data_IF_040472350712
#
_entry.id   IF_040472350712
#
_cell.length_a   1.000
_cell.length_b   1.000
_cell.length_c   1.000
_cell.angle_alpha   90.00
_cell.angle_beta   90.00
_cell.angle_gamma   90.00
#
_symmetry.space_group_name_H-M   'P 1'
#
loop_
_entity.id
_entity.type
_entity.pdbx_description
1 polymer ?
#
# COMPACT_ATOMS: atom_id res chain seq x y z
N UNK A 1 -51.81 -47.85 5.31
CA UNK A 1 -51.52 -47.87 6.53
C UNK A 1 -50.55 -48.87 6.75
N UNK A 2 -48.78 -48.90 6.95
CA UNK A 2 -47.83 -49.56 6.88
C UNK A 2 -47.44 -49.42 8.62
N UNK A 3 -47.40 -50.34 9.04
CA UNK A 3 -47.54 -50.36 10.60
C UNK A 3 -45.70 -50.38 10.91
N UNK A 4 -45.57 -49.37 12.44
CA UNK A 4 -44.09 -48.91 12.41
C UNK A 4 -43.68 -50.41 13.16
N UNK A 5 -43.91 -51.38 12.71
CA UNK A 5 -43.03 -52.64 13.94
C UNK A 5 -42.13 -53.40 12.76
N UNK A 6 -41.89 -53.28 11.73
CA UNK A 6 -40.92 -53.91 10.95
C UNK A 6 -39.66 -52.81 10.85
N UNK A 7 -38.76 -51.96 11.69
CA UNK A 7 -37.90 -51.55 12.06
C UNK A 7 -37.05 -52.76 12.82
N UNK A 8 -36.45 -53.59 12.55
CA UNK A 8 -36.34 -54.21 13.24
C UNK A 8 -34.99 -54.02 14.10
N UNK A 9 -34.57 -53.96 15.23
CA UNK A 9 -33.45 -53.55 16.32
C UNK A 9 -32.51 -54.46 15.45
N UNK A 10 -31.56 -54.53 14.65
CA UNK A 10 -29.99 -55.22 14.85
C UNK A 10 -29.17 -54.04 15.02
N UNK A 11 -29.36 -54.20 16.56
CA UNK A 11 -28.28 -53.56 17.71
C UNK A 11 -27.14 -54.04 16.75
N UNK A 12 -26.43 -53.36 15.86
CA UNK A 12 -24.81 -53.03 15.75
C UNK A 12 -24.39 -53.13 16.54
N UNK A 13 -23.47 -54.25 17.57
CA UNK A 13 -22.70 -54.40 18.27
C UNK A 13 -21.78 -52.95 18.46
N UNK A 14 -21.68 -52.04 19.57
CA UNK A 14 -21.41 -50.93 20.05
C UNK A 14 -19.71 -50.88 19.86
N UNK A 15 -19.41 -50.21 18.45
CA UNK A 15 -18.24 -49.85 18.06
C UNK A 15 -17.94 -48.33 18.83
N UNK A 16 -18.17 -48.22 20.39
CA UNK A 16 -17.90 -46.46 20.42
C UNK A 16 -16.54 -45.94 19.79
N UNK A 17 -16.32 -45.35 19.34
CA UNK A 17 -15.00 -45.05 19.17
C UNK A 17 -14.44 -44.15 19.87
N UNK A 18 -13.38 -44.89 20.53
CA UNK A 18 -12.36 -44.71 21.52
C UNK A 18 -11.19 -43.55 21.10
N UNK A 19 -11.91 -42.47 20.69
CA UNK A 19 -11.06 -41.09 20.56
C UNK A 19 -9.56 -41.79 21.02
N UNK A 20 -8.35 -41.63 20.86
CA UNK A 20 -7.49 -42.03 21.43
C UNK A 20 -7.23 -40.67 22.12
N UNK A 21 -6.90 -40.05 23.52
CA UNK A 21 -6.71 -39.28 24.43
C UNK A 21 -5.62 -37.89 23.58
N UNK A 22 -4.62 -38.61 22.71
CA UNK A 22 -4.11 -37.82 21.79
C UNK A 22 -4.57 -37.24 20.32
N UNK A 23 -5.50 -38.44 19.68
CA UNK A 23 -6.93 -37.48 18.60
C UNK A 23 -7.78 -36.13 19.31
N UNK A 24 -8.03 -36.60 20.37
CA UNK A 24 -9.12 -35.40 21.49
C UNK A 24 -8.01 -33.80 21.68
N UNK A 25 -6.95 -34.42 22.00
CA UNK A 25 -5.73 -33.19 22.03
C UNK A 25 -5.18 -32.25 20.63
N UNK A 26 -4.97 -33.40 19.56
CA UNK A 26 -4.61 -32.69 17.85
C UNK A 26 -6.03 -31.89 17.77
N UNK A 27 -7.23 -32.50 18.10
CA UNK A 27 -8.60 -31.74 17.56
C UNK A 27 -8.72 -30.41 18.19
N UNK A 28 -8.39 -30.35 19.91
CA UNK A 28 -8.64 -28.89 20.61
C UNK A 28 -7.86 -28.02 20.05
N UNK A 29 -6.22 -28.75 19.46
CA UNK A 29 -5.52 -27.98 19.46
C UNK A 29 -5.68 -27.15 17.56
N UNK A 30 -6.08 -27.66 16.99
CA UNK A 30 -5.82 -27.40 15.91
C UNK A 30 -7.49 -26.45 15.97
N UNK A 31 -8.55 -26.79 16.86
CA UNK A 31 -9.54 -25.83 17.05
C UNK A 31 -8.89 -24.26 17.27
N UNK A 32 -8.34 -24.41 18.48
CA UNK A 32 -7.66 -23.22 18.72
C UNK A 32 -7.05 -22.69 17.71
N UNK A 33 -6.16 -22.97 16.95
CA UNK A 33 -5.69 -22.27 16.10
C UNK A 33 -6.36 -21.93 15.06
N UNK A 34 -7.65 -22.50 14.49
CA UNK A 34 -8.09 -22.19 13.94
C UNK A 34 -9.06 -20.74 14.31
N UNK A 35 -10.18 -20.70 15.32
CA UNK A 35 -10.71 -19.36 16.17
C UNK A 35 -9.24 -18.20 16.19
N UNK A 36 -8.39 -18.68 16.13
CA UNK A 36 -7.26 -17.65 16.07
C UNK A 36 -7.22 -17.06 14.91
N UNK A 37 -6.74 -18.19 13.74
CA UNK A 37 -6.71 -17.62 12.19
C UNK A 37 -8.13 -16.89 12.08
N UNK A 38 -8.98 -17.04 12.27
CA UNK A 38 -10.76 -16.54 11.88
C UNK A 38 -10.67 -15.78 12.87
N UNK A 39 -10.11 -14.99 13.82
CA UNK A 39 -10.35 -13.93 14.52
C UNK A 39 -8.79 -12.82 13.65
N UNK A 40 -7.77 -12.96 13.48
CA UNK A 40 -6.87 -12.57 12.44
C UNK A 40 -7.44 -11.84 10.83
N UNK A 41 -8.16 -12.86 10.57
CA UNK A 41 -8.57 -13.17 9.42
C UNK A 41 -9.81 -11.87 8.94
N UNK A 42 -10.53 -11.96 10.18
CA UNK A 42 -11.91 -10.69 10.63
C UNK A 42 -11.40 -9.29 11.01
N UNK A 43 -9.84 -9.43 11.52
CA UNK A 43 -9.29 -8.30 11.96
C UNK A 43 -8.86 -7.31 10.57
N UNK A 44 -8.38 -8.76 9.90
CA UNK A 44 -7.96 -8.02 8.62
C UNK A 44 -9.12 -7.17 7.29
N UNK A 45 -9.95 -8.71 7.61
CA UNK A 45 -11.36 -7.85 6.60
C UNK A 45 -12.02 -6.60 7.02
N UNK A 46 -12.10 -6.34 8.31
CA UNK A 46 -12.66 -4.89 9.17
C UNK A 46 -11.86 -4.06 9.08
N UNK A 47 -10.18 -3.98 9.14
CA UNK A 47 -9.08 -3.03 8.31
C UNK A 47 -9.50 -2.63 7.35
N UNK A 48 -9.43 -3.44 6.40
CA UNK A 48 -9.53 -3.33 4.87
C UNK A 48 -10.97 -2.47 4.22
N UNK A 49 -12.02 -2.86 5.14
CA UNK A 49 -13.50 -2.23 4.60
C UNK A 49 -13.15 -1.18 5.49
N UNK A 50 -12.38 -0.58 6.54
CA UNK A 50 -12.55 0.60 7.06
C UNK A 50 -11.32 1.30 5.79
N UNK A 51 -10.17 0.96 5.37
CA UNK A 51 -9.58 1.79 4.31
C UNK A 51 -10.63 1.98 3.02
N UNK A 52 -11.43 0.82 2.74
CA UNK A 52 -12.31 1.11 1.53
C UNK A 52 -12.80 2.27 2.14
N UNK A 53 -13.49 3.10 3.16
CA UNK A 53 -14.57 3.69 3.47
C UNK A 53 -13.98 4.50 3.99
N UNK A 54 -12.78 5.08 4.29
CA UNK A 54 -12.11 6.10 4.26
C UNK A 54 -11.54 6.69 3.13
N UNK A 55 -12.51 7.40 2.44
CA UNK A 55 -12.61 8.49 1.08
C UNK A 55 -11.59 9.93 1.02
N UNK A 56 -10.90 10.28 2.31
CA UNK A 56 -9.93 11.65 2.54
C UNK A 56 -9.18 10.93 1.90
N UNK A 57 -8.13 10.01 2.40
CA UNK A 57 -6.95 9.84 2.37
C UNK A 57 -7.00 9.66 0.18
N UNK A 58 -7.86 9.62 -0.75
CA UNK A 58 -7.94 9.09 -1.57
C UNK A 58 -8.49 10.62 -2.21
N UNK A 59 -9.31 11.07 -1.47
CA UNK A 59 -9.40 12.39 -2.02
C UNK A 59 -8.31 13.21 -2.26
N UNK A 60 -7.74 13.41 -1.70
CA UNK A 60 -6.64 14.14 -1.00
C UNK A 60 -5.35 13.98 -1.85
N UNK A 61 -4.95 12.29 -2.13
CA UNK A 61 -4.11 12.15 -2.93
C UNK A 61 -4.11 12.14 -4.63
N UNK A 62 -5.69 11.99 -4.73
CA UNK A 62 -6.20 12.29 -6.24
C UNK A 62 -6.34 13.50 -6.53
N UNK A 63 -6.63 15.19 -5.93
CA UNK A 63 -7.10 16.36 -5.93
C UNK A 63 -5.81 17.20 -5.19
N UNK A 64 -5.55 17.22 -3.99
CA UNK A 64 -4.41 18.21 -3.48
C UNK A 64 -2.99 17.98 -3.81
N UNK A 65 -2.76 16.69 -3.80
CA UNK A 65 -1.44 16.49 -4.27
C UNK A 65 -1.05 16.67 -5.55
N UNK A 66 -1.63 16.46 -6.67
CA UNK A 66 -1.04 16.96 -7.92
C UNK A 66 -1.20 18.56 -7.62
N UNK A 67 -2.35 19.32 -6.97
CA UNK A 67 -1.94 20.33 -7.07
C UNK A 67 -0.96 21.06 -6.12
N UNK A 68 -0.76 20.53 -5.08
CA UNK A 68 0.21 21.14 -4.31
C UNK A 68 1.42 21.00 -4.89
N UNK A 69 1.82 19.92 -5.85
CA UNK A 69 3.01 19.60 -6.44
C UNK A 69 3.16 20.45 -7.64
N UNK A 70 2.14 20.67 -8.26
CA UNK A 70 2.33 21.37 -9.44
C UNK A 70 2.38 23.13 -8.96
N UNK A 71 2.36 23.29 -7.78
CA UNK A 71 2.41 24.75 -6.60
C UNK A 71 4.05 24.67 -6.86
N UNK A 72 4.65 23.54 -5.97
CA UNK A 72 6.00 23.25 -5.56
C UNK A 72 6.86 23.57 -6.73
N UNK A 73 6.55 22.75 -8.10
CA UNK A 73 7.33 22.93 -9.71
C UNK A 73 7.41 24.61 -9.65
N UNK A 74 5.92 25.21 -9.95
CA UNK A 74 6.12 26.45 -10.12
C UNK A 74 6.98 27.54 -9.49
N UNK A 75 6.82 27.42 -8.17
CA UNK A 75 7.65 28.07 -7.07
C UNK A 75 9.03 27.52 -7.52
N UNK A 76 9.48 26.88 -7.54
CA UNK A 76 10.96 26.28 -7.77
C UNK A 76 11.79 26.57 -9.12
N UNK A 77 10.54 26.74 -10.16
CA UNK A 77 10.96 27.73 -10.91
C UNK A 77 11.07 28.95 -11.44
N UNK A 78 10.15 29.90 -10.08
CA UNK A 78 10.32 30.76 -9.60
C UNK A 78 11.86 31.32 -8.88
N UNK A 79 12.39 30.24 -7.93
CA UNK A 79 12.85 30.59 -7.20
C UNK A 79 14.60 30.28 -8.17
N UNK A 80 14.32 29.41 -9.06
CA UNK A 80 15.51 29.13 -9.77
C UNK A 80 15.71 30.75 -11.08
N UNK A 81 14.83 31.25 -11.29
CA UNK A 81 14.88 32.56 -12.10
C UNK A 81 15.10 33.90 -11.32
N UNK A 82 14.97 34.00 -10.12
CA UNK A 82 15.29 34.87 -9.48
C UNK A 82 16.95 34.22 -8.67
N UNK A 83 17.08 33.32 -8.48
CA UNK A 83 18.27 33.14 -8.36
C UNK A 83 19.73 33.23 -9.24
N UNK A 84 19.22 32.65 -10.70
CA UNK A 84 19.82 33.24 -11.89
C UNK A 84 19.94 34.42 -12.11
N UNK A 85 18.95 35.79 -11.79
CA UNK A 85 18.81 36.93 -11.67
C UNK A 85 19.81 37.73 -11.05
N UNK A 86 20.02 37.28 -9.66
CA UNK A 86 20.60 37.48 -8.54
C UNK A 86 22.11 37.49 -8.70
N UNK A 87 22.26 35.97 -9.40
CA UNK A 87 23.87 35.47 -9.86
C UNK A 87 23.78 35.93 -10.99
N UNK A 88 23.48 36.77 -12.17
CA UNK A 88 24.23 37.06 -13.15
C UNK A 88 24.72 38.48 -12.83
N UNK A 89 23.34 39.15 -11.60
CA UNK A 89 23.80 41.12 -11.21
C UNK A 89 24.90 40.81 -10.43
N UNK A 90 25.22 39.57 -9.72
CA UNK A 90 26.35 39.68 -8.96
C UNK A 90 28.13 38.95 -9.68
N UNK A 91 27.33 38.30 -11.01
CA UNK A 91 28.82 37.87 -11.78
C UNK A 91 29.44 39.17 -12.67
N UNK A 92 28.03 40.43 -12.88
CA UNK A 92 29.22 41.44 -13.89
C UNK A 92 29.71 42.15 -12.90
N UNK A 93 29.81 41.73 -11.66
CA UNK A 93 30.75 42.53 -10.19
C UNK A 93 32.03 41.46 -10.01
N UNK A 94 32.05 40.25 -10.36
CA UNK A 94 33.03 39.30 -10.21
C UNK A 94 33.01 37.86 -10.91
N UNK A 95 34.25 38.13 -11.73
CA UNK A 95 34.54 36.97 -12.65
C UNK A 95 34.80 35.31 -12.01
N UNK A 96 33.45 34.49 -12.04
CA UNK A 96 33.43 33.65 -11.18
C UNK A 96 33.13 32.19 -12.27
N UNK A 97 34.00 31.47 -12.68
CA UNK A 97 33.55 30.53 -13.28
C UNK A 97 32.74 29.29 -12.41
N UNK A 98 31.34 29.42 -13.17
CA UNK A 98 30.14 28.89 -12.93
C UNK A 98 29.66 27.76 -13.65
N UNK A 99 30.52 27.52 -14.63
CA UNK A 99 29.77 26.49 -15.78
C UNK A 99 30.42 25.11 -15.48
N UNK A 100 31.23 25.10 -14.18
CA UNK A 100 30.89 23.51 -13.45
C UNK A 100 29.49 23.34 -12.16
N UNK A 101 29.82 24.79 -12.12
CA UNK A 101 28.44 24.62 -11.20
C UNK A 101 26.92 24.46 -11.95
N UNK A 102 26.84 25.21 -13.23
CA UNK A 102 25.61 24.70 -14.13
C UNK A 102 25.59 23.29 -14.47
N UNK A 103 26.60 22.90 -15.04
CA UNK A 103 26.96 21.42 -15.56
C UNK A 103 25.93 20.53 -14.21
N UNK A 104 26.92 20.52 -13.12
CA UNK A 104 26.22 19.76 -11.81
C UNK A 104 24.76 19.57 -11.43
N UNK A 105 24.11 21.23 -11.34
CA UNK A 105 22.67 21.63 -11.44
C UNK A 105 22.30 20.80 -12.58
N UNK A 106 22.47 20.60 -14.29
CA UNK A 106 22.19 19.92 -14.90
C UNK A 106 22.09 18.54 -15.09
N UNK A 107 23.32 17.83 -14.64
CA UNK A 107 23.17 16.29 -14.22
C UNK A 107 22.00 15.96 -13.30
N UNK A 108 22.19 16.80 -12.05
CA UNK A 108 21.13 16.33 -11.01
C UNK A 108 19.64 16.21 -11.56
N UNK A 109 19.25 16.91 -12.73
CA UNK A 109 18.07 17.42 -13.36
C UNK A 109 17.84 16.32 -13.95
N UNK A 110 18.62 16.17 -14.88
CA UNK A 110 18.58 14.85 -15.93
C UNK A 110 18.25 13.76 -15.16
N UNK A 111 19.27 13.84 -13.66
CA UNK A 111 18.51 12.35 -12.98
C UNK A 111 17.43 12.28 -12.20
N UNK A 112 16.62 13.16 -11.41
CA UNK A 112 15.92 13.58 -11.46
C UNK A 112 14.31 13.45 -12.13
N UNK A 113 14.95 13.78 -13.60
CA UNK A 113 13.49 13.49 -14.56
C UNK A 113 13.74 12.02 -14.93
N UNK A 114 14.49 11.08 -15.15
CA UNK A 114 14.91 9.83 -15.17
C UNK A 114 14.52 8.82 -14.02
N UNK A 115 14.52 9.36 -12.71
CA UNK A 115 14.20 8.73 -11.75
C UNK A 115 12.43 8.91 -11.70
N UNK A 116 12.08 10.05 -12.09
CA UNK A 116 10.52 10.25 -12.32
C UNK A 116 9.65 9.63 -13.52
N UNK A 117 10.81 9.28 -14.56
CA UNK A 117 10.39 8.53 -15.48
C UNK A 117 10.00 6.97 -15.60
N UNK A 118 10.80 7.03 -14.48
CA UNK A 118 10.44 5.48 -13.97
C UNK A 118 9.26 5.02 -13.33
N UNK A 119 8.27 5.95 -13.07
CA UNK A 119 7.29 5.91 -12.59
C UNK A 119 6.01 6.09 -13.44
N UNK A 120 5.54 4.47 -13.84
CA UNK A 120 4.71 4.69 -14.66
C UNK A 120 3.14 5.07 -15.06
N UNK A 121 3.04 6.58 -14.17
CA UNK A 121 1.73 6.75 -13.92
C UNK A 121 1.55 8.44 -14.39
N UNK A 122 2.27 8.67 -15.37
CA UNK A 122 2.66 10.25 -15.84
C UNK A 122 2.34 10.15 -17.25
N UNK A 123 2.45 9.11 -17.98
CA UNK A 123 2.03 9.21 -19.59
C UNK A 123 1.02 10.11 -20.17
N UNK A 124 -0.07 10.58 -19.15
CA UNK A 124 -1.13 11.22 -19.57
C UNK A 124 -0.94 13.03 -19.05
N UNK A 125 0.05 14.18 -18.94
CA UNK A 125 -0.33 14.68 -18.94
C UNK A 125 0.06 15.81 -20.40
N UNK A 126 -0.31 15.27 -21.71
CA UNK A 126 0.17 16.39 -22.52
C UNK A 126 -1.25 17.61 -22.84
#
# INVERSE_FOLDING_TARGET
>A
MFYLSDIEERASAGIAPRYNFCEVLLFSNTQENLVTVVGELHMLTDRVVRYKIEPESREIITTTLPSLLAVLLEKRNEARRLYRDVLSMKMSELNWDIDDLFTQLQEELTRTDDTLSMYPRRRSFH
#
